data_IF_565569947369
#
_entry.id   IF_565569947369
#
_cell.length_a   1.000
_cell.length_b   1.000
_cell.length_c   1.000
_cell.angle_alpha   90.00
_cell.angle_beta   90.00
_cell.angle_gamma   90.00
#
_symmetry.space_group_name_H-M   'P 1'
#
loop_
_entity.id
_entity.type
_entity.pdbx_description
1 polymer ?
#
# COMPACT_ATOMS: atom_id res chain seq x y z
N UNK A 1 15.53 -46.28 20.74
CA UNK A 1 16.09 -45.47 21.74
C UNK A 1 16.07 -44.19 20.74
N UNK A 2 14.88 -43.62 21.73
CA UNK A 2 14.72 -41.88 21.42
C UNK A 2 15.62 -41.20 21.76
N UNK A 3 16.76 -40.63 21.07
CA UNK A 3 17.50 -39.60 22.05
C UNK A 3 17.05 -38.36 22.06
N UNK A 4 16.00 -38.36 23.28
CA UNK A 4 15.48 -36.82 23.46
C UNK A 4 16.84 -35.31 23.52
N UNK A 5 17.21 -35.02 22.43
CA UNK A 5 18.29 -33.71 22.54
C UNK A 5 17.37 -32.90 23.88
N UNK A 6 18.00 -32.69 25.17
CA UNK A 6 17.96 -31.97 26.06
C UNK A 6 18.66 -30.78 26.05
N UNK A 7 18.27 -29.54 25.47
CA UNK A 7 19.04 -28.44 25.18
C UNK A 7 19.43 -27.70 26.87
N UNK A 8 20.39 -27.63 27.25
CA UNK A 8 21.59 -27.02 28.44
C UNK A 8 20.65 -25.43 28.38
N UNK A 9 20.62 -25.24 29.91
CA UNK A 9 19.80 -24.26 30.09
C UNK A 9 19.95 -22.90 29.55
N UNK A 10 21.19 -22.49 29.30
CA UNK A 10 22.16 -21.70 28.45
C UNK A 10 21.36 -21.78 27.13
N UNK A 11 21.69 -22.90 26.59
CA UNK A 11 20.60 -22.71 25.38
C UNK A 11 19.41 -22.58 25.02
N UNK A 12 18.23 -23.11 26.04
CA UNK A 12 17.49 -22.39 26.02
C UNK A 12 17.60 -20.80 26.23
N UNK A 13 17.98 -20.68 26.95
CA UNK A 13 18.02 -18.70 27.43
C UNK A 13 18.48 -18.53 25.68
N UNK A 14 19.75 -18.84 25.18
CA UNK A 14 19.78 -18.44 23.89
C UNK A 14 18.91 -18.65 22.57
N UNK A 15 18.10 -19.58 22.79
CA UNK A 15 17.08 -19.69 21.94
C UNK A 15 15.74 -18.87 21.83
N UNK A 16 15.49 -18.65 23.57
CA UNK A 16 14.61 -17.50 23.66
C UNK A 16 14.79 -16.32 23.12
N UNK A 17 15.87 -16.13 23.51
CA UNK A 17 16.44 -14.32 23.20
C UNK A 17 16.53 -14.37 22.22
N UNK A 18 17.30 -14.99 20.89
CA UNK A 18 16.62 -15.15 19.35
C UNK A 18 15.46 -15.08 19.03
N UNK A 19 14.98 -15.95 19.69
CA UNK A 19 13.13 -16.10 19.21
C UNK A 19 12.58 -14.64 18.98
N UNK A 20 12.53 -14.00 20.21
CA UNK A 20 12.50 -12.85 20.76
C UNK A 20 12.46 -11.66 19.97
N UNK A 21 13.95 -11.42 19.98
CA UNK A 21 14.77 -10.90 18.91
C UNK A 21 14.07 -10.56 17.45
N UNK A 22 13.98 -12.02 17.03
CA UNK A 22 13.21 -12.05 15.67
C UNK A 22 12.22 -12.11 16.11
N UNK A 23 11.17 -12.05 16.17
CA UNK A 23 9.63 -11.45 16.72
C UNK A 23 9.73 -9.45 16.48
N UNK A 24 10.33 -9.76 17.38
CA UNK A 24 11.08 -8.06 17.05
C UNK A 24 11.62 -7.18 16.02
N UNK A 25 12.37 -7.90 15.45
CA UNK A 25 13.06 -7.45 13.93
C UNK A 25 12.23 -7.47 13.01
N UNK A 26 11.09 -8.20 12.93
CA UNK A 26 10.12 -8.93 12.37
C UNK A 26 8.91 -7.97 12.08
N UNK A 27 8.52 -7.36 13.57
CA UNK A 27 7.59 -6.28 14.03
C UNK A 27 8.44 -5.21 13.65
N UNK A 28 8.94 -4.76 13.84
CA UNK A 28 9.72 -3.35 13.46
C UNK A 28 10.13 -3.29 11.87
N UNK A 29 10.40 -4.76 10.54
CA UNK A 29 10.29 -4.22 9.39
C UNK A 29 9.12 -4.43 8.99
N UNK A 30 7.50 -4.79 9.72
CA UNK A 30 6.55 -5.10 9.12
C UNK A 30 6.12 -3.15 9.39
N UNK A 31 6.39 -2.55 10.51
CA UNK A 31 5.91 -1.23 10.76
C UNK A 31 6.79 -0.53 10.23
N UNK A 32 7.64 -0.37 10.01
CA UNK A 32 8.62 0.92 9.70
C UNK A 32 8.91 1.14 8.10
N UNK A 33 8.85 -0.49 7.52
CA UNK A 33 8.87 -0.51 5.98
C UNK A 33 7.77 -0.82 5.51
N UNK A 34 6.41 -1.15 5.94
CA UNK A 34 5.17 -0.96 5.30
C UNK A 34 4.44 0.23 5.48
N UNK A 35 3.44 0.18 4.13
CA UNK A 35 2.53 1.05 3.43
C UNK A 35 2.34 2.50 4.67
N UNK A 36 2.54 3.54 4.77
CA UNK A 36 2.56 4.70 5.63
C UNK A 36 1.09 5.37 4.82
N UNK A 37 0.23 5.11 5.94
CA UNK A 37 -1.10 6.12 5.26
C UNK A 37 -1.01 7.65 5.69
N UNK A 38 -1.61 8.25 4.48
CA UNK A 38 -1.34 9.74 4.27
C UNK A 38 -2.64 10.64 5.42
N UNK A 39 -2.20 11.42 6.09
CA UNK A 39 -3.21 12.29 6.64
C UNK A 39 -3.78 13.28 6.09
N UNK A 40 -4.62 13.17 6.06
CA UNK A 40 -5.36 15.01 5.26
C UNK A 40 -4.97 15.53 5.99
N UNK A 41 -4.60 16.82 4.43
CA UNK A 41 -4.03 17.67 4.69
C UNK A 41 -5.14 18.97 5.59
N UNK A 42 -5.18 19.67 6.45
CA UNK A 42 -5.44 20.86 7.48
C UNK A 42 -5.76 21.38 6.66
N UNK A 43 -4.71 22.45 5.19
CA UNK A 43 -4.81 23.26 4.70
C UNK A 43 -6.29 23.03 3.20
N UNK A 44 -6.46 22.05 2.71
CA UNK A 44 -7.25 21.47 1.90
C UNK A 44 -8.74 21.36 2.31
N UNK A 45 -9.99 21.43 1.52
CA UNK A 45 -10.98 20.99 1.60
C UNK A 45 -11.42 20.12 2.63
N UNK A 46 -12.40 19.14 3.81
CA UNK A 46 -12.45 17.62 3.67
C UNK A 46 -12.61 16.90 2.74
N UNK A 47 -12.51 15.51 2.85
CA UNK A 47 -12.36 14.77 1.65
C UNK A 47 -13.93 14.43 1.26
N UNK A 48 -14.25 14.95 -0.06
CA UNK A 48 -15.42 15.14 -0.82
C UNK A 48 -16.37 13.94 -1.06
N UNK A 49 -15.73 12.47 -0.37
CA UNK A 49 -15.88 11.12 -0.43
C UNK A 49 -16.14 10.87 0.70
N UNK A 50 -16.99 9.78 1.24
CA UNK A 50 -16.94 9.14 2.50
C UNK A 50 -15.80 7.64 2.35
N UNK A 51 -15.77 7.03 3.26
CA UNK A 51 -14.52 6.15 3.46
C UNK A 51 -15.33 4.65 2.59
N UNK A 52 -16.74 4.24 2.30
CA UNK A 52 -17.24 3.60 1.68
C UNK A 52 -16.84 3.65 -0.18
N UNK A 53 -17.32 5.35 -0.09
CA UNK A 53 -16.51 5.25 -1.68
C UNK A 53 -15.07 5.37 -1.80
N UNK A 54 -14.21 5.90 -1.04
CA UNK A 54 -13.09 5.71 -1.48
C UNK A 54 -12.10 4.16 -1.73
N UNK A 55 -13.06 3.56 -0.72
CA UNK A 55 -13.24 1.84 -1.04
C UNK A 55 -13.12 1.12 -1.72
N UNK A 56 -14.67 1.69 -2.78
CA UNK A 56 -15.09 1.07 -3.58
C UNK A 56 -14.05 1.57 -5.00
N UNK A 57 -13.86 2.91 -4.83
CA UNK A 57 -13.03 3.69 -5.98
C UNK A 57 -11.56 2.96 -6.44
N UNK A 58 -11.06 2.65 -4.67
CA UNK A 58 -9.61 2.37 -4.85
C UNK A 58 -9.49 0.56 -5.43
N UNK A 59 -10.71 -0.59 -4.79
CA UNK A 59 -10.54 -1.96 -5.77
C UNK A 59 -11.04 -1.56 -7.13
N UNK A 60 -11.65 -0.65 -7.44
CA UNK A 60 -11.83 -0.42 -9.22
C UNK A 60 -10.66 -0.29 -9.64
N UNK A 61 -9.98 0.65 -9.14
CA UNK A 61 -8.56 1.12 -9.47
C UNK A 61 -8.34 -0.12 -9.79
N UNK A 62 -7.92 -0.89 -8.07
CA UNK A 62 -6.74 -2.05 -8.58
C UNK A 62 -7.01 -3.21 -9.19
N UNK A 63 -8.32 -3.32 -9.70
CA UNK A 63 -8.78 -4.25 -10.60
C UNK A 63 -8.41 -3.60 -11.99
N UNK A 64 -8.54 -2.41 -12.16
CA UNK A 64 -8.44 -2.41 -13.77
C UNK A 64 -6.60 -2.31 -13.92
N UNK A 65 -5.84 -2.28 -13.01
CA UNK A 65 -4.63 -2.30 -13.03
C UNK A 65 -3.80 -3.53 -13.01
N UNK A 66 -4.37 -4.32 -12.72
CA UNK A 66 -3.97 -5.61 -12.60
C UNK A 66 -4.60 -6.47 -13.59
N UNK A 67 -5.01 -6.43 -14.25
CA UNK A 67 -5.83 -6.95 -15.51
C UNK A 67 -4.39 -7.40 -16.79
N UNK A 68 -4.81 -7.84 -17.33
CA UNK A 68 -4.43 -7.76 -19.64
C UNK A 68 -4.12 -6.71 -20.05
N UNK A 69 -3.34 -5.90 -19.13
CA UNK A 69 -2.87 -4.39 -19.64
C UNK A 69 -3.81 -3.50 -18.77
N UNK A 70 -3.36 -2.49 -18.17
CA UNK A 70 -3.41 -1.02 -17.52
C UNK A 70 -4.80 -0.79 -17.68
N UNK A 71 -6.09 -0.67 -17.54
CA UNK A 71 -7.32 0.06 -18.33
C UNK A 71 -7.02 2.06 -17.92
N UNK A 72 -6.49 2.30 -18.35
CA UNK A 72 -6.37 4.09 -17.81
C UNK A 72 -7.52 4.87 -18.14
N UNK A 73 -8.59 4.47 -18.84
CA UNK A 73 -10.09 5.39 -18.44
C UNK A 73 -10.66 5.43 -17.48
N UNK A 74 -10.35 3.70 -17.13
CA UNK A 74 -11.77 3.11 -15.80
C UNK A 74 -10.73 3.64 -14.31
N UNK A 75 -9.15 3.79 -14.79
CA UNK A 75 -8.18 4.68 -13.53
C UNK A 75 -8.95 6.17 -13.55
N UNK A 76 -8.92 6.83 -14.61
CA UNK A 76 -8.93 8.11 -15.09
C UNK A 76 -10.22 8.49 -13.92
N UNK A 77 -11.60 7.60 -14.35
CA UNK A 77 -12.62 7.84 -14.11
C UNK A 77 -12.94 7.86 -12.11
N UNK A 78 -12.12 6.92 -11.93
CA UNK A 78 -11.96 6.64 -10.50
C UNK A 78 -11.64 7.87 -9.85
N UNK A 79 -9.88 8.45 -10.50
CA UNK A 79 -9.66 9.74 -9.81
C UNK A 79 -10.58 10.38 -10.17
N UNK A 80 -10.78 11.15 -11.27
CA UNK A 80 -12.11 12.30 -11.32
C UNK A 80 -12.46 12.87 -10.64
N UNK A 81 -12.67 14.05 -10.58
CA UNK A 81 -13.92 14.93 -9.44
C UNK A 81 -13.35 14.72 -7.85
N UNK A 82 -12.48 14.07 -7.85
CA UNK A 82 -11.65 13.77 -6.42
C UNK A 82 -10.67 15.52 -5.95
N UNK A 83 -11.12 15.90 -5.02
CA UNK A 83 -10.45 17.12 -4.08
C UNK A 83 -9.14 16.14 -3.47
N UNK A 84 -8.34 17.04 -2.65
CA UNK A 84 -7.18 16.49 -2.32
C UNK A 84 -7.18 15.87 -1.62
N UNK A 85 -8.09 15.68 0.04
CA UNK A 85 -8.41 15.36 0.91
C UNK A 85 -9.01 14.13 0.52
N UNK A 86 -9.83 14.01 -0.93
CA UNK A 86 -10.46 12.55 -1.46
C UNK A 86 -9.40 11.62 -1.68
N UNK A 87 -8.74 12.24 -2.63
CA UNK A 87 -7.39 11.45 -3.31
C UNK A 87 -6.52 10.61 -1.79
N UNK A 88 -6.52 11.48 -0.72
CA UNK A 88 -5.80 10.57 0.13
C UNK A 88 -6.03 9.71 0.82
N UNK A 89 -8.06 9.86 0.80
CA UNK A 89 -8.47 8.87 1.61
C UNK A 89 -8.59 7.72 0.53
N UNK A 90 -8.66 7.69 -0.67
CA UNK A 90 -8.39 6.79 -1.65
C UNK A 90 -7.42 6.00 -1.56
N UNK A 91 -5.74 6.66 -1.48
CA UNK A 91 -4.53 6.23 -1.61
C UNK A 91 -4.56 5.15 -0.25
N UNK A 92 -5.33 5.80 1.05
CA UNK A 92 -5.37 5.06 2.33
C UNK A 92 -5.92 4.01 2.04
N UNK A 93 -7.36 4.22 1.66
CA UNK A 93 -8.30 2.56 0.89
C UNK A 93 -7.18 1.71 -0.17
N UNK A 94 -6.98 2.01 -0.68
CA UNK A 94 -5.46 1.38 -1.99
C UNK A 94 -4.86 0.66 -1.07
N UNK A 95 -4.05 0.99 -0.13
CA UNK A 95 -2.99 0.73 1.10
C UNK A 95 -1.93 0.47 -0.14
N UNK A 96 -1.11 -0.76 0.32
CA UNK A 96 -0.75 -1.70 -0.44
C UNK A 96 -0.99 -2.82 -1.18
N UNK A 97 -0.86 -2.64 -2.79
CA UNK A 97 -1.18 -4.44 -2.57
C UNK A 97 -0.19 -4.84 -3.67
N UNK A 98 -0.23 -6.28 -3.55
CA UNK A 98 0.28 -7.26 -4.41
C UNK A 98 0.25 -6.80 -6.23
N UNK A 99 1.35 -6.75 -6.80
CA UNK A 99 1.46 -6.76 -8.44
C UNK A 99 1.46 -7.86 -9.37
N UNK A 100 1.57 -8.44 -10.24
CA UNK A 100 1.81 -9.95 -10.99
C UNK A 100 2.94 -10.10 -10.62
N UNK A 101 4.16 -9.27 -10.35
CA UNK A 101 5.12 -9.39 -10.43
C UNK A 101 5.80 -9.78 -8.44
N UNK A 102 4.55 -9.99 -7.65
CA UNK A 102 4.75 -9.98 -6.55
C UNK A 102 5.51 -9.08 -5.50
N UNK A 103 5.97 -7.62 -6.46
CA UNK A 103 6.58 -6.62 -5.70
C UNK A 103 5.08 -5.74 -4.87
N UNK A 104 5.05 -5.38 -4.02
CA UNK A 104 3.86 -4.91 -3.00
C UNK A 104 4.44 -3.56 -3.58
N UNK A 105 3.56 -2.59 -3.68
CA UNK A 105 3.16 -1.64 -4.32
C UNK A 105 1.74 -0.57 -3.65
N UNK A 106 2.64 0.79 -3.14
CA UNK A 106 1.19 1.46 -3.18
C UNK A 106 0.33 2.04 -4.03
N UNK A 107 -0.55 3.04 -4.12
CA UNK A 107 -1.45 3.18 -5.55
C UNK A 107 -0.81 4.06 -6.56
N UNK A 108 0.43 5.03 -6.04
CA UNK A 108 0.68 5.79 -6.88
C UNK A 108 2.30 5.38 -7.92
N UNK A 109 3.03 4.20 -7.02
CA UNK A 109 3.77 3.29 -7.75
C UNK A 109 3.01 2.03 -8.56
N UNK A 110 1.86 1.95 -8.07
CA UNK A 110 1.14 1.39 -8.70
C UNK A 110 0.78 1.88 -10.37
N UNK A 111 0.51 2.77 -10.38
CA UNK A 111 0.01 4.37 -11.30
C UNK A 111 1.65 4.41 -12.38
N UNK A 112 2.50 4.24 -11.31
CA UNK A 112 4.13 4.97 -12.50
C UNK A 112 4.60 3.51 -13.38
N UNK A 113 4.13 2.48 -12.70
CA UNK A 113 4.49 0.79 -13.11
C UNK A 113 3.77 0.86 -13.95
N UNK A 114 2.43 0.77 -14.52
CA UNK A 114 1.58 0.86 -15.51
C UNK A 114 1.10 1.30 -16.28
N UNK A 115 1.75 2.43 -16.36
CA UNK A 115 1.42 3.98 -17.14
C UNK A 115 2.86 4.48 -17.76
N UNK A 116 2.90 5.20 -19.03
CA UNK A 116 3.76 5.53 -19.48
C UNK A 116 3.78 6.75 -18.74
N UNK A 117 4.79 7.98 -19.33
CA UNK A 117 5.14 9.09 -18.77
C UNK A 117 4.15 10.05 -19.17
N UNK A 118 3.24 9.79 -20.70
CA UNK A 118 2.25 10.60 -21.16
C UNK A 118 1.29 10.68 -20.26
N UNK A 119 0.87 9.18 -19.92
CA UNK A 119 -0.63 9.18 -19.34
C UNK A 119 -0.43 9.25 -17.87
N UNK A 120 0.78 9.76 -17.22
CA UNK A 120 0.85 9.58 -15.61
C UNK A 120 1.14 11.41 -15.68
N UNK A 121 1.43 12.01 -16.87
CA UNK A 121 1.08 13.39 -17.14
C UNK A 121 -0.19 13.97 -16.73
N UNK A 122 -0.99 13.42 -17.19
CA UNK A 122 -2.63 13.12 -17.76
C UNK A 122 -3.06 13.38 -15.98
N UNK A 123 -2.49 12.26 -15.35
CA UNK A 123 -2.89 11.76 -14.05
C UNK A 123 -2.38 12.66 -13.21
N UNK A 124 -1.46 13.68 -13.14
CA UNK A 124 -1.16 14.62 -12.38
C UNK A 124 -1.65 15.71 -12.35
N UNK A 125 -2.30 15.70 -13.62
CA UNK A 125 -3.33 17.06 -13.03
C UNK A 125 -4.72 17.05 -12.34
N UNK A 126 -4.95 15.64 -11.89
CA UNK A 126 -6.39 14.89 -11.40
C UNK A 126 -5.38 15.13 -9.88
N UNK A 127 -4.36 14.33 -9.78
CA UNK A 127 -3.98 14.23 -8.49
C UNK A 127 -2.79 15.21 -8.00
N UNK A 128 -3.07 16.16 -7.89
CA UNK A 128 -1.47 17.60 -8.00
C UNK A 128 -1.57 17.23 -6.37
N UNK A 129 0.18 17.14 -6.42
CA UNK A 129 1.24 17.15 -5.12
C UNK A 129 1.05 15.43 -4.91
N UNK A 130 1.11 14.64 -5.67
CA UNK A 130 0.72 12.87 -5.22
C UNK A 130 1.98 12.35 -6.00
N UNK A 131 2.84 13.15 -7.18
CA UNK A 131 3.56 12.52 -7.35
C UNK A 131 4.37 13.00 -8.42
#
# INVERSE_FOLDING_TARGET
>A
MESTMRLSPTGMTVLKVALLGGIFAFAYYKIFKGFQQLRADKRYKPSNINVTQAKARAEAIYTALLGFGANYKTVENNLTGLNHNGFIMVYNEFGERRSATLVKMNLVEWLQDQFNETDIAKLRFLIKGFF
#
